data_IF_343542844527
#
_entry.id   IF_343542844527
#
_cell.length_a   1.000
_cell.length_b   1.000
_cell.length_c   1.000
_cell.angle_alpha   90.00
_cell.angle_beta   90.00
_cell.angle_gamma   90.00
#
_symmetry.space_group_name_H-M   'P 1'
#
loop_
_entity.id
_entity.type
_entity.pdbx_description
1 polymer ?
#
# COMPACT_ATOMS: atom_id res chain seq x y z
N UNK A 1 -11.25 -2.74 2.03
CA UNK A 1 -10.28 -3.70 2.77
C UNK A 1 -11.22 -4.80 2.50
N UNK A 2 -10.28 -6.16 2.77
CA UNK A 2 -10.91 -7.60 2.57
C UNK A 2 -9.74 -8.07 3.11
N UNK A 3 -10.23 -8.85 4.44
CA UNK A 3 -9.37 -9.32 5.06
C UNK A 3 -9.06 -10.88 4.23
N UNK A 4 -9.89 -11.40 4.21
CA UNK A 4 -9.67 -13.16 3.02
C UNK A 4 -8.54 -12.33 1.84
N UNK A 5 -8.42 -11.17 1.41
CA UNK A 5 -7.91 -11.24 0.52
C UNK A 5 -6.11 -10.37 0.53
N UNK A 6 -6.31 -10.53 2.16
CA UNK A 6 -5.38 -9.70 2.41
C UNK A 6 -3.71 -11.01 2.28
N UNK A 7 -3.08 -10.57 1.88
CA UNK A 7 -1.60 -11.61 1.31
C UNK A 7 -0.80 -11.09 0.79
N UNK A 8 0.32 -11.52 1.29
CA UNK A 8 2.36 -10.99 0.75
C UNK A 8 2.19 -11.83 -0.03
N UNK A 9 2.59 -11.33 -0.88
CA UNK A 9 3.16 -12.28 -2.42
C UNK A 9 4.46 -12.00 -2.47
N UNK A 10 5.21 -11.50 -1.60
CA UNK A 10 7.11 -11.73 -1.37
C UNK A 10 7.91 -13.15 -1.47
N UNK A 11 8.21 -13.62 -2.50
CA UNK A 11 9.21 -14.46 -2.46
C UNK A 11 10.77 -14.09 -2.44
N UNK A 12 11.33 -15.45 -2.26
CA UNK A 12 13.02 -15.17 -2.63
C UNK A 12 13.46 -15.12 -3.42
N UNK A 13 13.20 -15.61 -4.69
CA UNK A 13 12.90 -15.12 -6.29
C UNK A 13 12.46 -13.74 -7.04
N UNK A 14 11.50 -13.47 -5.86
CA UNK A 14 10.80 -11.85 -6.18
C UNK A 14 10.68 -11.32 -4.97
N UNK A 15 11.14 -10.78 -4.66
CA UNK A 15 11.37 -9.62 -3.06
C UNK A 15 10.61 -8.87 -3.46
N UNK A 16 10.02 -8.05 -4.49
CA UNK A 16 9.61 -6.74 -4.93
C UNK A 16 8.19 -6.87 -5.33
N UNK A 17 7.51 -7.50 -4.90
CA UNK A 17 6.11 -7.54 -5.28
C UNK A 17 4.97 -7.40 -4.22
N UNK A 18 4.03 -6.21 -4.63
CA UNK A 18 3.21 -5.47 -3.75
C UNK A 18 1.97 -7.29 -3.16
N UNK A 19 1.91 -7.00 -1.59
CA UNK A 19 0.87 -7.31 -1.14
C UNK A 19 -0.97 -6.95 -1.75
N UNK A 20 -1.57 -8.04 -1.73
CA UNK A 20 -2.67 -7.89 -2.01
C UNK A 20 -3.94 -7.63 -0.67
N UNK A 21 -5.29 -7.24 -1.76
CA UNK A 21 -6.29 -7.26 -0.08
C UNK A 21 -6.20 -5.50 0.22
N UNK A 22 -5.38 -4.80 -0.16
CA UNK A 22 -5.40 -3.47 0.24
C UNK A 22 -5.62 -2.47 -1.07
N UNK A 23 -6.97 -2.16 -1.43
CA UNK A 23 -7.99 -1.26 -2.59
C UNK A 23 -7.94 -0.03 -2.36
N UNK A 24 -7.44 -0.04 -1.06
CA UNK A 24 -7.70 1.53 -0.66
C UNK A 24 -6.58 1.87 0.49
N UNK A 25 -5.96 2.98 0.49
CA UNK A 25 -4.58 3.73 1.50
C UNK A 25 -4.56 4.85 1.23
N UNK A 26 -4.88 5.72 2.65
CA UNK A 26 -4.58 6.79 2.87
C UNK A 26 -3.63 6.82 3.77
N UNK A 27 -2.89 8.31 3.20
CA UNK A 27 -1.75 8.79 4.22
C UNK A 27 -1.96 10.29 4.44
N UNK A 28 -1.79 10.63 5.70
CA UNK A 28 -2.43 12.32 5.88
C UNK A 28 -3.85 12.94 5.34
N UNK A 29 -4.56 12.06 5.17
CA UNK A 29 -5.79 12.28 4.55
C UNK A 29 -6.25 12.35 3.12
N UNK A 30 -4.84 12.33 2.78
CA UNK A 30 -5.14 11.91 1.15
C UNK A 30 -4.76 10.65 0.42
N UNK A 31 -6.11 9.90 -0.16
CA UNK A 31 -5.80 9.19 -0.99
C UNK A 31 -3.85 8.33 -1.74
N UNK A 32 -3.43 7.55 -1.32
CA UNK A 32 -2.08 7.18 -2.10
C UNK A 32 -2.02 5.92 -2.86
N UNK A 33 -2.87 4.91 -2.71
CA UNK A 33 -3.39 3.81 -3.42
C UNK A 33 -4.81 3.37 -3.70
N UNK A 34 -5.23 3.28 -5.06
CA UNK A 34 -6.05 3.46 -5.31
C UNK A 34 -5.95 2.01 -6.81
N UNK A 35 -7.42 0.74 -5.90
CA UNK A 35 -7.11 -0.12 -6.88
C UNK A 35 -6.30 -1.17 -7.13
N UNK A 36 -4.98 -0.92 -5.53
CA UNK A 36 -3.77 -1.92 -5.51
C UNK A 36 -2.78 -0.95 -6.33
N UNK A 37 -2.98 0.20 -7.01
CA UNK A 37 -1.87 1.10 -7.84
C UNK A 37 -1.82 2.41 -6.78
N UNK A 38 -0.61 2.48 -6.82
CA UNK A 38 0.30 3.79 -6.36
C UNK A 38 0.03 5.27 -7.14
N UNK A 39 -1.25 5.79 -6.69
CA UNK A 39 -1.81 7.21 -8.11
C UNK A 39 -1.32 8.30 -7.95
N UNK A 40 0.88 8.18 -7.08
CA UNK A 40 1.41 8.83 -7.63
C UNK A 40 1.66 10.44 -6.22
N UNK A 41 0.48 10.24 -5.55
CA UNK A 41 0.54 11.14 -4.52
C UNK A 41 1.16 10.94 -3.18
N UNK A 42 2.04 11.70 -2.80
CA UNK A 42 3.16 11.45 -1.83
C UNK A 42 3.11 12.44 -0.70
N UNK A 43 2.04 12.08 0.14
CA UNK A 43 1.56 12.56 1.35
C UNK A 43 2.66 12.61 2.65
N UNK A 44 3.14 12.06 2.51
CA UNK A 44 4.20 11.38 3.76
C UNK A 44 4.97 12.92 4.27
N UNK A 45 4.66 12.82 5.64
CA UNK A 45 5.14 13.94 6.77
C UNK A 45 6.41 13.47 7.31
N UNK A 46 7.89 13.84 7.83
CA UNK A 46 8.68 13.54 8.71
C UNK A 46 7.69 13.96 9.90
N UNK A 47 7.94 12.83 10.63
CA UNK A 47 7.52 12.72 12.29
C UNK A 47 8.36 12.70 13.19
N UNK A 48 8.58 14.05 13.63
CA UNK A 48 9.55 14.37 14.69
C UNK A 48 9.11 13.93 16.22
N UNK A 49 10.16 13.82 17.37
CA UNK A 49 9.88 13.11 18.26
C UNK A 49 9.32 14.22 19.36
#
# INVERSE_FOLDING_TARGET
FNEAKVQDLSTYEQPHQYSTGFKYVLVNGQLVIENEHHNGTRSGIVLRK
#
